data_IF_346641834619
#
_entry.id   IF_346641834619
#
_cell.length_a   1.000
_cell.length_b   1.000
_cell.length_c   1.000
_cell.angle_alpha   90.00
_cell.angle_beta   90.00
_cell.angle_gamma   90.00
#
_symmetry.space_group_name_H-M   'P 1'
#
loop_
_entity.id
_entity.type
_entity.pdbx_description
1 polymer ?
#
# COMPACT_ATOMS: atom_id res chain seq x y z
N UNK A 1 0.57 -8.25 -6.49
CA UNK A 1 0.37 -8.78 -5.31
C UNK A 1 -0.20 -7.00 -4.74
N UNK A 2 -1.35 -7.33 -3.56
CA UNK A 2 -1.82 -6.07 -2.87
C UNK A 2 -1.71 -6.46 -1.09
N UNK A 3 -1.35 -5.32 -1.13
CA UNK A 3 -1.13 -5.93 0.71
C UNK A 3 -1.83 -5.05 1.63
N UNK A 4 -2.23 -5.48 2.44
CA UNK A 4 -3.20 -4.85 3.76
C UNK A 4 -2.55 -4.80 4.85
N UNK A 5 -2.73 -3.70 5.82
CA UNK A 5 -2.18 -3.92 7.07
C UNK A 5 -2.35 -1.78 7.47
N UNK A 6 -1.97 -1.83 8.96
CA UNK A 6 -2.10 -0.78 9.45
C UNK A 6 -0.65 -0.02 8.98
N UNK A 7 -0.74 1.05 9.27
CA UNK A 7 1.13 1.68 9.36
C UNK A 7 1.90 0.84 10.29
N UNK A 8 2.84 0.99 9.85
CA UNK A 8 4.29 0.10 10.71
C UNK A 8 3.32 -1.38 11.08
N UNK A 9 2.86 -1.83 10.22
CA UNK A 9 2.62 -3.31 10.33
C UNK A 9 3.94 -4.00 9.45
N UNK A 10 4.73 -3.03 9.20
CA UNK A 10 5.66 -3.92 9.01
C UNK A 10 5.66 -4.17 7.03
N UNK A 11 4.46 -3.93 6.36
CA UNK A 11 4.32 -4.00 4.89
C UNK A 11 5.86 -3.43 4.17
N UNK A 12 5.95 -2.17 4.37
CA UNK A 12 7.31 -2.04 3.48
C UNK A 12 7.88 -3.07 3.76
N UNK A 13 8.52 -3.17 4.59
CA UNK A 13 9.89 -4.11 4.91
C UNK A 13 9.59 -5.71 4.23
N UNK A 14 8.21 -6.44 4.21
CA UNK A 14 7.91 -7.28 3.34
C UNK A 14 8.07 -6.90 2.51
N UNK A 15 7.27 -5.62 1.60
CA UNK A 15 7.20 -5.98 0.34
C UNK A 15 8.87 -5.77 -0.37
N UNK A 16 9.69 -4.85 0.00
CA UNK A 16 11.13 -5.00 -0.36
C UNK A 16 11.78 -6.40 -0.16
N UNK A 17 11.34 -6.88 1.10
CA UNK A 17 11.91 -8.29 0.84
C UNK A 17 11.80 -9.05 -0.25
N UNK A 18 10.26 -9.24 -0.42
CA UNK A 18 9.26 -9.70 -1.64
C UNK A 18 10.12 -9.43 -3.43
N UNK A 19 10.40 -8.36 -3.02
CA UNK A 19 10.99 -8.08 -4.26
C UNK A 19 12.39 -7.98 -4.39
N UNK A 20 13.34 -8.03 -3.51
CA UNK A 20 14.52 -8.50 -3.63
C UNK A 20 14.57 -10.51 -3.70
N UNK A 21 13.98 -11.33 -3.47
CA UNK A 21 13.81 -12.53 -3.83
C UNK A 21 13.50 -12.87 -5.06
N UNK A 22 12.75 -12.34 -6.11
CA UNK A 22 12.47 -12.37 -7.58
C UNK A 22 13.46 -11.29 -8.64
N UNK A 23 13.34 -11.50 -9.86
CA UNK A 23 14.18 -10.82 -10.91
C UNK A 23 13.20 -10.17 -11.10
N UNK A 24 12.06 -9.95 -11.44
CA UNK A 24 10.87 -9.35 -12.58
C UNK A 24 9.72 -9.23 -11.27
N UNK A 25 10.39 -8.21 -10.02
CA UNK A 25 9.53 -7.82 -9.06
C UNK A 25 9.93 -6.33 -9.10
N UNK A 26 8.27 -5.89 -8.81
CA UNK A 26 8.36 -4.28 -8.59
C UNK A 26 7.32 -3.81 -7.87
N UNK A 27 8.02 -2.76 -6.62
CA UNK A 27 7.37 -2.31 -5.14
C UNK A 27 6.46 -1.08 -6.31
N UNK A 28 5.01 -1.33 -5.88
CA UNK A 28 4.58 0.04 -6.09
C UNK A 28 4.05 1.23 -4.45
N UNK A 29 4.43 1.87 -4.56
CA UNK A 29 4.12 2.71 -3.44
C UNK A 29 3.58 4.24 -3.28
N UNK A 30 2.46 4.40 -3.25
CA UNK A 30 1.49 6.22 -3.78
C UNK A 30 2.30 7.02 -2.89
N UNK A 31 2.26 6.46 -1.07
CA UNK A 31 2.73 7.17 -0.34
C UNK A 31 4.60 7.65 -0.83
N UNK A 32 5.26 6.55 -0.85
CA UNK A 32 6.51 6.94 -1.25
C UNK A 32 6.67 7.83 -2.72
N UNK A 33 5.81 7.95 -3.50
CA UNK A 33 5.35 8.95 -4.47
C UNK A 33 5.15 10.14 -4.30
N UNK A 34 4.15 10.57 -3.37
CA UNK A 34 3.95 11.14 -2.37
C UNK A 34 4.84 12.38 -1.80
N UNK A 35 5.68 11.47 -0.73
CA UNK A 35 7.03 11.95 -0.51
C UNK A 35 7.97 12.73 -1.37
N UNK A 36 7.80 12.22 -2.88
CA UNK A 36 8.64 12.69 -3.43
C UNK A 36 8.31 14.15 -4.03
N UNK A 37 7.24 14.38 -4.19
CA UNK A 37 6.20 15.42 -4.44
C UNK A 37 6.18 16.86 -3.75
N UNK A 38 7.06 16.34 -2.69
CA UNK A 38 6.72 17.35 -1.29
C UNK A 38 5.55 17.36 -0.97
N UNK A 39 5.42 19.23 -0.58
CA UNK A 39 3.78 19.58 -0.24
C UNK A 39 2.70 18.72 -0.06
N UNK A 40 1.82 18.41 0.32
CA UNK A 40 0.47 17.78 0.14
C UNK A 40 -0.58 18.94 -0.45
N UNK A 41 -1.16 18.31 -1.39
CA UNK A 41 -2.41 18.76 -1.77
C UNK A 41 -3.11 18.00 -3.18
N UNK A 42 -4.73 18.78 -3.24
CA UNK A 42 -5.21 17.93 -3.59
C UNK A 42 -4.85 17.32 -5.57
N UNK A 43 -4.26 18.23 -5.35
CA UNK A 43 -3.40 18.07 -7.19
C UNK A 43 -2.18 17.25 -6.64
N UNK A 44 -2.04 17.02 -6.17
CA UNK A 44 -0.10 16.41 -5.92
C UNK A 44 -1.00 14.97 -5.53
N UNK A 45 -1.84 14.81 -4.96
CA UNK A 45 -2.40 13.33 -4.61
C UNK A 45 -2.73 12.48 -5.95
N UNK A 46 -3.50 13.61 -6.55
CA UNK A 46 -3.93 13.15 -7.60
C UNK A 46 -2.69 12.49 -9.08
N UNK A 47 -1.86 13.41 -8.20
CA UNK A 47 -0.07 13.39 -9.54
C UNK A 47 0.19 11.49 -9.03
N UNK A 48 0.10 11.68 -7.67
CA UNK A 48 0.62 10.54 -6.84
C UNK A 48 0.13 9.07 -7.37
N UNK A 49 -1.28 9.23 -7.51
CA UNK A 49 -1.79 8.16 -7.72
C UNK A 49 -1.95 7.65 -9.74
N UNK A 50 -2.26 8.91 -10.45
CA UNK A 50 -1.26 8.38 -11.42
C UNK A 50 -0.47 8.23 -11.62
N UNK A 51 0.64 8.69 -11.32
CA UNK A 51 2.16 8.25 -11.21
C UNK A 51 2.03 6.48 -10.93
N UNK A 52 1.36 6.38 -9.74
CA UNK A 52 1.50 4.72 -9.26
C UNK A 52 1.14 4.09 -9.98
N UNK A 53 -0.44 4.22 -11.00
CA UNK A 53 -1.26 3.30 -11.40
C UNK A 53 -0.54 3.31 -12.75
N UNK A 54 0.48 4.26 -13.53
CA UNK A 54 0.83 4.13 -14.98
C UNK A 54 2.21 3.30 -14.23
N UNK A 55 2.94 3.74 -13.46
CA UNK A 55 4.36 2.41 -13.15
C UNK A 55 3.49 1.08 -13.23
N UNK A 56 2.39 1.12 -12.30
CA UNK A 56 2.08 -0.55 -11.96
C UNK A 56 1.97 -0.68 -13.41
N UNK A 57 1.08 -0.24 -14.36
CA UNK A 57 0.52 -0.67 -15.72
C UNK A 57 1.96 -1.01 -16.69
N UNK A 58 2.86 0.00 -16.47
CA UNK A 58 4.14 -0.40 -17.49
C UNK A 58 5.19 -1.26 -16.28
N UNK A 59 5.01 -1.81 -15.71
CA UNK A 59 5.77 -3.03 -15.01
C UNK A 59 5.31 -4.31 -15.37
N UNK A 60 4.00 -4.69 -15.39
CA UNK A 60 3.00 -5.52 -15.68
C UNK A 60 2.88 -6.07 -17.28
N UNK A 61 3.86 -4.85 -18.31
CA UNK A 61 3.43 -4.85 -19.57
C UNK A 61 4.77 -5.01 -19.78
N UNK A 62 5.74 -4.90 -19.44
CA UNK A 62 7.22 -5.91 -19.46
C UNK A 62 7.24 -6.77 -18.42
N UNK A 63 6.78 -7.92 -18.11
CA UNK A 63 6.24 -9.05 -17.86
C UNK A 63 6.60 -9.13 -16.34
N UNK A 64 6.86 -8.12 -15.33
CA UNK A 64 7.11 -7.91 -14.16
C UNK A 64 5.92 -8.26 -13.40
N UNK A 65 5.90 -9.38 -12.34
CA UNK A 65 5.04 -8.89 -11.12
C UNK A 65 5.30 -7.93 -9.96
N UNK A 66 4.23 -7.53 -9.42
CA UNK A 66 3.83 -6.07 -8.61
C UNK A 66 3.31 -6.41 -7.18
N UNK A 67 3.96 -5.65 -6.47
CA UNK A 67 3.52 -5.87 -5.06
C UNK A 67 2.88 -4.08 -5.12
N UNK A 68 1.72 -4.17 -4.76
CA UNK A 68 1.20 -2.23 -4.21
C UNK A 68 1.07 -2.55 -2.94
N UNK A 69 2.25 -1.69 -2.27
CA UNK A 69 2.50 -1.42 -0.86
C UNK A 69 1.90 -0.27 -0.48
N UNK A 70 0.44 -0.48 -0.27
CA UNK A 70 -0.30 0.69 0.81
C UNK A 70 -0.71 0.03 1.88
N UNK A 71 -1.94 0.70 2.52
CA UNK A 71 -2.93 -0.16 3.47
C UNK A 71 -3.86 -0.83 3.02
N UNK A 72 -4.63 -0.12 1.88
CA UNK A 72 -5.32 -0.71 0.82
C UNK A 72 -6.58 -1.20 1.67
N UNK A 73 -7.08 -0.49 2.38
CA UNK A 73 -7.93 -0.45 3.74
C UNK A 73 -9.48 0.49 2.67
N UNK A 74 -9.13 1.20 1.98
CA UNK A 74 -10.80 2.09 1.16
C UNK A 74 -10.96 1.28 0.00
N UNK A 75 -12.10 0.98 0.18
CA UNK A 75 -12.24 0.04 -1.42
C UNK A 75 -12.62 0.72 -2.89
N UNK A 76 -12.41 1.83 -2.97
CA UNK A 76 -12.06 2.78 -3.64
C UNK A 76 -10.65 2.87 -4.08
N UNK A 77 -9.77 3.32 -3.59
CA UNK A 77 -8.41 2.89 -3.96
C UNK A 77 -8.41 1.72 -4.36
N UNK A 78 -8.09 1.02 -3.71
CA UNK A 78 -7.61 -0.72 -4.34
C UNK A 78 -8.30 -1.36 -5.63
N UNK A 79 -10.11 -0.65 -5.30
CA UNK A 79 -10.80 -1.54 -7.01
C UNK A 79 -10.35 -0.87 -7.80
N UNK A 80 -9.74 0.58 -7.97
CA UNK A 80 -9.30 0.94 -9.62
C UNK A 80 -8.13 0.37 -9.87
N UNK A 81 -7.41 -0.53 -8.94
CA UNK A 81 -6.17 -0.46 -9.21
C UNK A 81 -5.97 -2.49 -9.59
N UNK A 82 -7.18 -2.73 -9.07
CA UNK A 82 -7.43 -4.24 -9.02
C UNK A 82 -7.98 -4.04 -10.30
N UNK A 83 -9.13 -3.45 -11.03
CA UNK A 83 -9.58 -3.44 -12.26
C UNK A 83 -8.46 -3.41 -13.17
N UNK A 84 -7.59 -2.82 -13.13
CA UNK A 84 -6.12 -2.18 -14.16
C UNK A 84 -5.89 -3.59 -14.24
N UNK A 85 -5.21 -4.12 -13.26
CA UNK A 85 -4.52 -5.13 -13.16
C UNK A 85 -5.23 -6.33 -13.78
N UNK A 86 -6.78 -6.67 -13.55
CA UNK A 86 -7.16 -7.28 -14.33
C UNK A 86 -7.77 -7.12 -15.52
N UNK A 87 -7.76 -5.71 -16.12
CA UNK A 87 -7.50 -5.75 -17.43
C UNK A 87 -6.21 -6.11 -18.19
N UNK A 88 -5.21 -6.15 -17.33
CA UNK A 88 -4.30 -6.38 -18.00
C UNK A 88 -3.42 -8.70 -17.80
N UNK A 89 -4.75 -8.93 -17.35
CA UNK A 89 -4.82 -10.35 -17.64
C UNK A 89 -4.19 -10.58 -16.18
N UNK A 90 -3.37 -10.13 -14.89
CA UNK A 90 -3.13 -10.09 -14.10
C UNK A 90 -4.00 -10.97 -12.81
N UNK A 91 -3.09 -12.08 -12.18
CA UNK A 91 -4.00 -12.36 -11.03
C UNK A 91 -3.68 -11.73 -9.89
N UNK A 92 -5.05 -11.16 -9.12
CA UNK A 92 -4.42 -10.49 -7.61
C UNK A 92 -4.72 -11.10 -6.62
N UNK A 93 -3.35 -11.31 -5.80
CA UNK A 93 -3.07 -12.12 -4.65
C UNK A 93 -3.26 -11.50 -3.23
N UNK A 94 -3.59 -11.39 -2.07
CA UNK A 94 -3.49 -10.48 -1.23
C UNK A 94 -2.64 -10.82 0.07
N UNK A 95 -2.26 -9.74 0.61
CA UNK A 95 -0.94 -10.12 1.78
C UNK A 95 -1.50 -9.31 2.94
N UNK A 96 -2.07 -10.04 4.00
CA UNK A 96 -2.37 -9.38 5.32
C UNK A 96 -1.58 -9.40 6.15
N UNK A 97 -0.84 -8.41 6.64
CA UNK A 97 -0.24 -7.39 7.88
C UNK A 97 -0.95 -7.98 8.96
N UNK A 98 -0.51 -9.22 9.45
CA UNK A 98 -1.40 -9.23 11.07
C UNK A 98 -0.71 -8.67 12.50
N UNK A 99 -0.37 -7.46 12.47
CA UNK A 99 0.22 -7.04 13.11
C UNK A 99 -0.67 -6.07 14.27
N UNK A 100 -0.71 -6.74 15.20
CA UNK A 100 -1.96 -6.02 16.69
C UNK A 100 -1.90 -4.66 16.88
N UNK A 101 -3.52 -3.97 16.65
CA UNK A 101 -3.62 -2.46 16.91
C UNK A 101 -2.36 -1.89 18.32
N UNK A 102 -2.28 -3.00 18.94
CA UNK A 102 -0.99 -2.25 20.15
C UNK A 102 0.00 -2.04 19.65
N UNK A 103 0.77 -2.87 19.06
CA UNK A 103 2.11 -3.34 18.16
C UNK A 103 2.11 -1.99 17.11
N UNK A 104 1.41 -1.76 16.56
CA UNK A 104 1.52 -0.44 15.38
C UNK A 104 1.54 0.90 16.59
N UNK A 105 0.88 0.60 17.16
CA UNK A 105 0.41 2.26 18.43
C UNK A 105 2.22 2.22 18.78
N UNK A 106 2.29 1.15 19.52
CA UNK A 106 4.32 1.22 19.89
C UNK A 106 5.32 1.34 19.27
N UNK A 107 5.42 1.19 17.78
CA UNK A 107 6.05 1.46 16.78
C UNK A 107 5.91 3.05 16.69
N UNK A 108 4.80 3.58 16.41
CA UNK A 108 4.51 4.78 16.10
C UNK A 108 5.02 5.80 16.92
N UNK A 109 5.08 5.46 18.42
CA UNK A 109 5.81 6.29 19.33
C UNK A 109 6.98 6.21 19.54
N UNK A 110 7.17 5.48 18.47
CA UNK A 110 8.89 4.90 18.81
C UNK A 110 9.94 6.12 17.54
N UNK A 111 8.83 6.09 16.50
CA UNK A 111 9.33 7.18 15.27
C UNK A 111 9.52 8.76 15.47
N UNK A 112 10.12 9.09 14.80
CA UNK A 112 10.50 10.58 14.61
C UNK A 112 9.16 11.55 14.07
N UNK A 113 8.38 11.03 13.47
CA UNK A 113 7.32 11.91 12.84
C UNK A 113 6.19 10.98 12.99
N UNK A 114 5.77 11.10 14.35
CA UNK A 114 4.78 9.86 14.42
C UNK A 114 3.23 10.24 14.23
N UNK A 115 2.51 9.29 13.54
CA UNK A 115 1.34 9.49 12.92
C UNK A 115 0.32 9.68 14.17
N UNK A 116 -0.78 10.58 14.23
CA UNK A 116 -1.56 10.34 15.36
C UNK A 116 -2.28 9.37 16.05
N UNK A 117 -2.17 9.02 16.55
CA UNK A 117 -2.92 7.97 18.11
C UNK A 117 -4.55 7.54 17.87
N UNK A 118 -4.86 8.41 17.08
CA UNK A 118 -6.39 8.81 16.72
C UNK A 118 -6.58 8.09 15.47
N UNK A 119 -6.17 8.24 14.31
CA UNK A 119 -5.56 8.13 13.42
C UNK A 119 -5.49 6.15 12.83
N UNK A 120 -4.43 5.95 13.75
CA UNK A 120 -4.40 4.50 13.89
C UNK A 120 -5.46 4.01 14.10
N UNK A 121 -6.13 4.20 15.36
CA UNK A 121 -7.30 3.84 16.05
C UNK A 121 -8.54 3.60 15.01
N UNK A 122 -8.94 4.69 14.36
CA UNK A 122 -9.29 4.94 12.98
C UNK A 122 -9.05 4.06 12.02
N UNK A 123 -8.38 3.86 11.69
CA UNK A 123 -7.45 2.86 10.76
C UNK A 123 -7.50 1.14 11.01
N UNK A 124 -7.77 0.73 12.16
CA UNK A 124 -7.57 -0.43 12.91
C UNK A 124 -8.95 -0.64 12.73
N UNK A 125 -9.77 -0.18 13.26
CA UNK A 125 -11.32 -0.48 13.57
C UNK A 125 -11.99 -0.57 11.75
N UNK A 126 -11.35 0.20 10.77
CA UNK A 126 -11.93 0.11 9.23
C UNK A 126 -10.95 -0.84 8.88
N UNK A 127 -10.10 -1.82 9.31
CA UNK A 127 -9.37 -2.82 9.00
C UNK A 127 -10.31 -4.09 9.82
N UNK A 128 -10.54 -4.22 11.00
CA UNK A 128 -11.36 -5.19 11.22
C UNK A 128 -12.58 -5.20 10.36
N UNK A 129 -13.39 -4.00 10.51
CA UNK A 129 -14.62 -4.20 9.83
C UNK A 129 -14.58 -4.72 8.47
N UNK A 130 -13.53 -4.32 7.33
CA UNK A 130 -13.05 -4.85 6.22
C UNK A 130 -12.73 -6.23 6.47
N UNK A 131 -11.78 -7.12 7.17
CA UNK A 131 -11.66 -8.34 7.49
C UNK A 131 -13.01 -8.96 7.51
N UNK A 132 -14.08 -8.62 7.91
CA UNK A 132 -15.12 -9.55 8.50
C UNK A 132 -16.26 -9.39 7.06
N UNK A 133 -15.75 -8.74 6.16
CA UNK A 133 -16.95 -8.84 4.95
C UNK A 133 -16.03 -10.38 3.90
#
# INVERSE_FOLDING_TARGET
MMMKGLPLSGKTEWALAWVAKGRNRVRVSWTDIMATLGRKSRDRRLLAYETATHLMVQAMKRGCDVVLDEMNLDSRTFSAFMTRASMLGARVEWHNMKKSYEECKRRNAQMGHPVDDMEIERLAHKFALWLEQ
#
